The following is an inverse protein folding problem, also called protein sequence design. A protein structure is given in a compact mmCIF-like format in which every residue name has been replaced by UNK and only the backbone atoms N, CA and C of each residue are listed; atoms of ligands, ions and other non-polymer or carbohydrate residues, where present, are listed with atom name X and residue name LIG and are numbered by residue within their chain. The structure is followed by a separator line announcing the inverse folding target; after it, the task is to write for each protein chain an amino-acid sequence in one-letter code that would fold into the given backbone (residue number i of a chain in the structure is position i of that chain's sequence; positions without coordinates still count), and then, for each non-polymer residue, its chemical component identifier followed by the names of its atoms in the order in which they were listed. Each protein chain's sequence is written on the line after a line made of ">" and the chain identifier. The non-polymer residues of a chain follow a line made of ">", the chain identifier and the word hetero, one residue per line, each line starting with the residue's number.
data_IF_036280035935
#
_entry.id   IF_036280035935
#
_cell.length_a   1.000
_cell.length_b   1.000
_cell.length_c   1.000
_cell.angle_alpha   90.00
_cell.angle_beta   90.00
_cell.angle_gamma   90.00
#
_symmetry.space_group_name_H-M   'P 1'
#
loop_
_entity.id
_entity.type
_entity.pdbx_description
1 polymer ?
#
# COMPACT_ATOMS: atom_id res chain seq x y z
N UNK A 1 25.86 27.89 7.83
CA UNK A 1 26.48 26.67 6.94
C UNK A 1 25.75 25.18 7.07
N UNK A 2 25.30 24.71 8.71
CA UNK A 2 24.54 23.49 8.79
C UNK A 2 23.46 23.03 7.89
N UNK A 3 22.24 24.09 7.79
CA UNK A 3 20.99 24.60 7.00
C UNK A 3 21.49 23.77 5.37
N UNK A 4 22.74 25.00 5.08
CA UNK A 4 23.29 24.82 3.70
C UNK A 4 23.81 23.46 3.21
N UNK A 5 24.45 22.58 4.54
CA UNK A 5 24.60 21.55 3.97
C UNK A 5 23.63 20.49 4.33
N UNK A 6 22.54 20.80 4.62
CA UNK A 6 21.46 20.05 4.67
C UNK A 6 20.62 19.46 3.30
N UNK A 7 20.47 20.86 3.28
CA UNK A 7 20.04 21.26 2.05
C UNK A 7 20.79 20.63 0.55
N UNK A 8 22.16 20.53 0.01
CA UNK A 8 22.60 20.06 -0.67
C UNK A 8 22.86 18.46 -0.54
N UNK A 9 22.83 17.89 0.78
CA UNK A 9 22.57 16.39 0.99
C UNK A 9 21.06 15.88 1.23
N UNK A 10 20.01 16.67 0.69
CA UNK A 10 18.68 16.52 0.00
C UNK A 10 18.71 15.99 -1.15
N UNK A 11 19.56 17.10 -2.31
CA UNK A 11 20.02 16.48 -3.33
C UNK A 11 20.98 15.76 -3.68
N UNK A 12 21.54 15.11 -2.48
CA UNK A 12 22.61 13.57 -3.03
C UNK A 12 21.76 12.58 -3.66
N UNK A 13 22.39 11.69 -4.34
CA UNK A 13 21.63 10.55 -4.71
C UNK A 13 21.25 9.90 -3.28
N UNK A 14 21.78 9.91 -2.15
CA UNK A 14 21.64 9.27 -0.97
C UNK A 14 20.43 9.90 -0.73
N UNK A 15 19.75 11.21 -0.38
CA UNK A 15 18.64 12.09 0.16
C UNK A 15 17.62 11.96 -0.76
N UNK A 16 17.92 11.37 -2.33
CA UNK A 16 16.80 11.58 -3.35
C UNK A 16 16.18 10.16 -2.86
N UNK A 17 17.28 8.87 -2.96
CA UNK A 17 17.23 7.41 -2.38
C UNK A 17 15.98 7.52 -0.85
N UNK A 18 15.98 8.30 0.30
CA UNK A 18 15.29 8.04 1.02
C UNK A 18 14.35 8.80 1.08
N UNK A 19 14.28 10.19 0.42
CA UNK A 19 12.44 9.94 -0.10
C UNK A 19 11.92 9.71 -0.73
N UNK A 20 12.52 8.99 -1.90
CA UNK A 20 11.82 7.61 -2.77
C UNK A 20 11.33 6.51 -1.46
N UNK A 21 12.62 6.31 -0.61
CA UNK A 21 11.83 4.86 0.19
C UNK A 21 10.60 5.30 1.15
N UNK A 22 10.79 6.64 1.08
CA UNK A 22 9.32 7.09 2.32
C UNK A 22 8.21 7.29 1.94
N UNK A 23 8.62 8.22 0.22
CA UNK A 23 6.89 7.84 -0.93
C UNK A 23 6.64 6.83 -1.02
N UNK A 24 7.67 5.48 -1.34
CA UNK A 24 6.82 4.39 -1.57
C UNK A 24 6.20 3.83 -0.40
N UNK A 25 6.92 4.11 0.97
CA UNK A 25 6.13 3.39 2.22
C UNK A 25 4.83 4.24 2.26
N UNK A 26 4.55 5.53 1.98
CA UNK A 26 3.09 6.25 2.01
C UNK A 26 2.24 6.02 0.97
N UNK A 27 2.79 5.91 -0.35
CA UNK A 27 1.83 5.10 -1.47
C UNK A 27 1.58 3.48 -0.78
N UNK A 28 2.25 2.62 -0.56
CA UNK A 28 1.79 1.68 0.28
C UNK A 28 1.15 1.41 1.40
N UNK A 29 0.83 2.45 2.47
CA UNK A 29 0.04 2.25 3.19
C UNK A 29 -1.73 2.92 2.99
N UNK A 30 -1.57 4.09 1.52
CA UNK A 30 -2.74 4.62 1.18
C UNK A 30 -3.47 3.69 0.68
N UNK A 31 -2.45 2.44 -0.48
CA UNK A 31 -2.67 1.27 -1.00
C UNK A 31 -3.30 0.17 -0.26
N UNK A 32 -2.89 0.34 0.87
CA UNK A 32 -3.87 -1.08 2.00
C UNK A 32 -5.07 -0.69 2.35
N UNK A 33 -5.55 0.68 2.28
CA UNK A 33 -6.54 1.36 2.49
C UNK A 33 -7.65 0.99 1.23
N UNK A 34 -7.05 1.19 0.30
CA UNK A 34 -7.93 0.71 -0.98
C UNK A 34 -8.24 -0.38 -1.05
N UNK A 35 -7.05 -1.27 -0.94
CA UNK A 35 -7.25 -2.66 -0.54
C UNK A 35 -8.72 -3.34 0.04
N UNK A 36 -8.61 -2.33 1.46
CA UNK A 36 -9.59 -2.71 2.15
C UNK A 36 -11.32 -2.71 1.80
N UNK A 37 -10.74 -1.26 1.08
CA UNK A 37 -12.29 -0.73 0.68
C UNK A 37 -13.08 -1.77 -0.67
N UNK A 38 -12.09 -2.57 -1.34
CA UNK A 38 -12.35 -3.47 -2.06
C UNK A 38 -12.87 -4.46 -1.99
N UNK A 39 -12.28 -4.85 -0.53
CA UNK A 39 -13.12 -6.09 -0.14
C UNK A 39 -14.23 -5.74 0.09
N UNK A 40 -15.26 -4.48 1.02
CA UNK A 40 -15.81 -3.85 1.35
C UNK A 40 -17.10 -3.49 -0.09
N UNK A 41 -16.60 -3.45 -1.04
CA UNK A 41 -17.10 -3.65 -2.60
C UNK A 41 -17.44 -4.82 -3.21
N UNK A 42 -16.74 -5.77 -3.24
CA UNK A 42 -16.83 -7.34 -3.31
C UNK A 42 -17.90 -7.76 -2.17
N UNK A 43 -18.20 -7.85 -0.86
CA UNK A 43 -19.36 -7.57 0.00
C UNK A 43 -20.45 -7.56 -0.71
N UNK A 44 -20.60 -6.46 -1.10
CA UNK A 44 -21.94 -4.94 -1.64
C UNK A 44 -22.64 -6.31 -2.66
N UNK A 45 -21.12 -5.84 -3.53
CA UNK A 45 -21.58 -6.12 -4.92
C UNK A 45 -22.36 -8.18 -4.91
N UNK A 46 -21.41 -9.03 -3.97
CA UNK A 46 -22.10 -10.16 -3.77
C UNK A 46 -23.32 -10.47 -2.78
N UNK A 47 -24.03 -9.49 -2.37
CA UNK A 47 -25.49 -9.31 -1.43
C UNK A 47 -26.18 -8.75 -2.89
N UNK A 48 -26.17 -7.93 -3.38
CA UNK A 48 -27.03 -7.05 -4.54
C UNK A 48 -27.22 -7.95 -5.46
N UNK A 49 -26.22 -8.67 -6.04
CA UNK A 49 -26.63 -9.53 -7.63
C UNK A 49 -26.47 -10.92 -7.12
N UNK A 50 -26.52 -11.73 -6.31
CA UNK A 50 -26.71 -13.04 -5.92
C UNK A 50 -25.37 -13.41 -6.28
N UNK A 51 -24.75 -13.65 -7.04
CA UNK A 51 -23.52 -13.29 -8.16
C UNK A 51 -23.33 -15.69 -7.90
N UNK A 52 -23.00 -16.20 -8.37
CA UNK A 52 -22.72 -17.36 -8.53
C UNK A 52 -21.33 -17.68 -8.07
N UNK A 53 -20.38 -17.04 -8.35
CA UNK A 53 -19.19 -16.54 -7.81
C UNK A 53 -18.57 -15.80 -6.62
N UNK A 54 -19.82 -15.29 -5.78
CA UNK A 54 -19.69 -14.85 -4.55
C UNK A 54 -18.08 -15.35 -3.72
N UNK A 55 -18.41 -16.61 -3.33
CA UNK A 55 -16.97 -17.25 -2.63
C UNK A 55 -15.80 -17.11 -3.34
N UNK A 56 -15.66 -17.29 -4.52
CA UNK A 56 -14.07 -17.29 -5.42
C UNK A 56 -13.53 -15.57 -5.38
N UNK A 57 -14.87 -14.79 -5.53
CA UNK A 57 -14.39 -13.38 -5.40
C UNK A 57 -14.34 -13.05 -4.17
N UNK A 58 -15.00 -13.30 -3.13
CA UNK A 58 -14.53 -13.16 -1.82
C UNK A 58 -13.04 -13.43 -1.13
N UNK A 59 -13.02 -14.72 -1.84
CA UNK A 59 -11.76 -15.26 -1.03
C UNK A 59 -10.22 -14.37 -1.91
N UNK A 60 -10.14 -14.14 -3.24
CA UNK A 60 -9.27 -13.28 -3.83
C UNK A 60 -9.86 -11.79 -3.27
N UNK A 61 -10.51 -11.35 -3.37
CA UNK A 61 -10.69 -9.74 -2.21
C UNK A 61 -9.97 -9.81 -1.30
N UNK A 62 -10.32 -11.09 -0.16
CA UNK A 62 -9.54 -10.89 1.11
C UNK A 62 -8.15 -11.10 0.82
N UNK A 63 -7.58 -12.34 0.00
CA UNK A 63 -6.22 -12.37 -0.35
C UNK A 63 -5.27 -10.63 -0.37
N UNK A 64 -5.61 -11.18 -1.67
CA UNK A 64 -5.45 -9.30 -2.32
C UNK A 64 -4.73 -8.05 -1.02
N UNK A 65 -5.72 -8.19 -0.04
CA UNK A 65 -5.87 -7.54 1.46
C UNK A 65 -4.76 -7.75 1.96
N UNK A 66 -4.87 -8.90 2.31
CA UNK A 66 -3.67 -9.84 3.36
C UNK A 66 -2.45 -9.53 2.49
N UNK A 67 -2.31 -9.57 1.38
CA UNK A 67 -1.16 -9.28 0.72
C UNK A 67 -1.03 -7.82 0.32
N UNK A 68 -1.33 -7.01 0.41
CA UNK A 68 -0.94 -5.64 0.38
C UNK A 68 -0.86 -5.18 2.01
N UNK A 69 -1.22 -5.99 2.79
CA UNK A 69 -0.41 -5.77 4.27
C UNK A 69 0.34 -6.37 4.44
N UNK A 70 0.69 -7.86 4.16
CA UNK A 70 1.79 -7.85 4.28
C UNK A 70 3.03 -7.28 3.82
N UNK A 71 2.79 -6.85 2.54
CA UNK A 71 3.92 -6.10 1.57
C UNK A 71 4.31 -4.92 2.32
N UNK A 72 3.34 -3.70 3.46
CA UNK A 72 3.70 -3.09 4.11
C UNK A 72 4.57 -3.73 5.20
N UNK A 73 4.33 -4.59 5.76
CA UNK A 73 4.97 -4.74 7.14
C UNK A 73 6.23 -5.34 6.29
N UNK A 74 6.70 -5.58 5.37
CA UNK A 74 8.04 -6.12 4.83
C UNK A 74 8.57 -5.25 4.57
N UNK A 75 7.86 -3.78 3.95
CA UNK A 75 8.61 -2.61 3.68
C UNK A 75 9.32 -1.72 4.91
N UNK A 76 8.25 -2.19 6.00
CA UNK A 76 8.31 -1.15 7.69
C UNK A 76 10.07 -2.13 7.94
N UNK A 77 10.35 -3.54 7.66
CA UNK A 77 11.28 -4.42 8.29
C UNK A 77 12.36 -3.49 7.28
N UNK A 78 12.06 -3.54 5.40
CA UNK A 78 13.70 -3.31 4.99
C UNK A 78 14.14 -2.52 4.26
N UNK A 79 12.58 -1.06 4.43
CA UNK A 79 13.17 0.49 3.88
C UNK A 79 12.93 1.14 4.99
#
# INVERSE_FOLDING_TARGET
>A
MEITNSMLNLFSPQGFSSIMQMLAMFIQVVYVLFSFMLTRQVKIMNRSFSTSMATPFSFFANLHFLVAVALVIMSLIIL
#
